data_IF_231600077538
#
_entry.id   IF_231600077538
#
_cell.length_a   1.000
_cell.length_b   1.000
_cell.length_c   1.000
_cell.angle_alpha   90.00
_cell.angle_beta   90.00
_cell.angle_gamma   90.00
#
_symmetry.space_group_name_H-M   'P 1'
#
loop_
_entity.id
_entity.type
_entity.pdbx_description
1 polymer ?
#
# COMPACT_ATOMS: atom_id res chain seq x y z
N UNK A 1 6.18 14.19 -1.82
CA UNK A 1 5.58 13.12 -2.14
C UNK A 1 5.61 12.23 -0.93
N UNK A 2 4.27 11.89 -0.50
CA UNK A 2 4.00 10.84 0.18
C UNK A 2 3.71 9.26 -0.31
N UNK A 3 4.18 8.59 0.32
CA UNK A 3 4.20 7.23 -0.38
C UNK A 3 2.98 6.16 0.98
N UNK A 4 1.83 5.66 0.57
CA UNK A 4 0.76 5.69 1.62
C UNK A 4 1.06 3.95 1.50
N UNK A 5 1.15 2.79 2.38
CA UNK A 5 0.62 1.82 2.52
C UNK A 5 -0.39 1.07 3.07
N UNK A 6 -1.34 0.65 2.35
CA UNK A 6 -2.93 0.19 2.71
C UNK A 6 -2.75 -0.98 2.26
N UNK A 7 -3.38 -2.15 3.71
CA UNK A 7 -3.19 -3.33 3.33
C UNK A 7 -3.91 -3.63 4.84
N UNK A 8 -4.57 -4.79 4.49
CA UNK A 8 -5.27 -5.61 5.04
C UNK A 8 -4.81 -7.09 5.47
N UNK A 9 -4.28 -6.92 6.65
CA UNK A 9 -3.36 -8.18 7.16
C UNK A 9 -2.26 -7.86 6.65
N UNK A 10 -1.46 -8.75 5.29
CA UNK A 10 -0.46 -9.07 4.91
C UNK A 10 -0.90 -8.87 3.58
N UNK A 11 -2.13 -8.67 3.04
CA UNK A 11 -2.54 -8.56 1.82
C UNK A 11 -2.44 -6.73 1.18
N UNK A 12 -1.92 -5.99 0.91
CA UNK A 12 -1.75 -5.09 -0.02
C UNK A 12 -3.30 -4.67 -0.59
N UNK A 13 -3.89 -3.63 -0.32
CA UNK A 13 -5.15 -2.76 -0.87
C UNK A 13 -4.38 -1.93 -2.39
N UNK A 14 -3.19 -1.36 -2.27
CA UNK A 14 -2.88 -0.55 -3.62
C UNK A 14 -1.44 -1.07 -3.52
N UNK A 15 -0.98 -0.77 -4.69
CA UNK A 15 0.04 -1.07 -5.04
C UNK A 15 1.15 0.22 -4.34
N UNK A 16 2.49 -0.45 -4.21
CA UNK A 16 3.25 0.84 -3.67
C UNK A 16 4.24 1.32 -4.41
N UNK A 17 4.18 2.31 -5.76
CA UNK A 17 4.96 2.74 -6.94
C UNK A 17 5.71 3.77 -6.18
N UNK A 18 7.16 4.32 -7.19
CA UNK A 18 7.68 4.90 -6.73
C UNK A 18 7.53 6.47 -6.85
N UNK A 19 6.39 6.64 -8.07
CA UNK A 19 5.84 8.03 -7.72
C UNK A 19 5.00 8.35 -6.77
N UNK A 20 4.35 7.47 -6.24
CA UNK A 20 4.21 7.78 -4.83
C UNK A 20 2.57 8.48 -4.92
N UNK A 21 2.24 9.15 -4.43
CA UNK A 21 1.03 9.88 -4.51
C UNK A 21 -0.20 9.41 -4.25
N UNK A 22 -0.36 8.78 -3.46
CA UNK A 22 -1.38 8.11 -3.52
C UNK A 22 -2.30 8.76 -2.34
N UNK A 23 -2.42 9.68 -1.89
CA UNK A 23 -3.12 10.19 -1.09
C UNK A 23 -4.22 10.30 -0.89
N UNK A 24 -5.18 9.94 -1.69
CA UNK A 24 -6.20 10.54 -2.36
C UNK A 24 -7.24 8.56 -2.05
N UNK A 25 -6.19 8.02 -1.60
CA UNK A 25 -6.71 6.38 -1.42
C UNK A 25 -7.56 6.12 -0.35
N UNK A 26 -8.67 5.92 -0.23
CA UNK A 26 -9.57 5.69 0.66
C UNK A 26 -9.69 4.82 1.02
N UNK A 27 -9.14 4.04 2.54
CA UNK A 27 -9.18 2.50 2.99
C UNK A 27 -10.34 2.16 3.23
N UNK A 28 -10.14 0.71 3.21
CA UNK A 28 -11.70 -0.27 3.46
C UNK A 28 -11.67 0.03 4.81
N UNK A 29 -12.65 -0.12 5.55
CA UNK A 29 -12.67 -0.04 7.29
C UNK A 29 -11.91 -0.64 7.77
N UNK A 30 -11.85 -2.14 7.41
CA UNK A 30 -10.65 -2.92 8.03
C UNK A 30 -9.28 -2.71 7.46
N UNK A 31 -8.92 -1.77 6.77
CA UNK A 31 -7.74 -1.45 6.41
C UNK A 31 -6.90 -0.84 6.89
N UNK A 32 -5.36 -1.06 7.28
CA UNK A 32 -4.39 -0.24 8.17
C UNK A 32 -3.68 0.88 7.05
N UNK A 33 -3.64 2.02 6.96
CA UNK A 33 -2.84 2.60 5.97
C UNK A 33 -2.08 3.73 6.46
N UNK A 34 -0.64 3.45 6.21
CA UNK A 34 0.39 4.30 6.70
C UNK A 34 1.22 4.99 5.92
N UNK A 35 1.35 5.85 6.04
CA UNK A 35 1.96 7.40 5.38
C UNK A 35 3.61 7.35 5.81
N UNK A 36 4.49 7.47 4.77
CA UNK A 36 5.86 7.44 4.59
C UNK A 36 6.55 8.61 3.69
N UNK A 37 7.38 8.97 3.94
CA UNK A 37 8.29 10.27 3.59
C UNK A 37 8.72 10.03 2.23
N UNK A 38 9.53 8.83 2.11
CA UNK A 38 9.95 8.28 1.61
C UNK A 38 9.96 6.81 0.64
N UNK A 39 10.14 7.02 -0.49
CA UNK A 39 9.81 5.51 -0.88
C UNK A 39 10.40 4.12 -0.25
N UNK A 40 11.53 4.38 0.23
CA UNK A 40 12.65 3.19 1.24
C UNK A 40 11.74 3.03 2.13
N UNK A 41 11.76 4.37 3.05
CA UNK A 41 10.55 3.84 4.17
C UNK A 41 9.13 2.78 3.93
N UNK A 42 8.48 3.34 2.83
CA UNK A 42 7.56 2.52 2.40
C UNK A 42 7.76 1.02 2.21
N UNK A 43 8.85 1.23 1.31
CA UNK A 43 9.47 -0.37 0.88
C UNK A 43 9.45 -1.35 2.22
N UNK A 44 10.44 -0.23 3.29
CA UNK A 44 11.14 -1.37 4.11
C UNK A 44 9.77 -1.37 4.73
N UNK A 45 8.80 -0.90 5.34
CA UNK A 45 7.64 -1.31 6.06
C UNK A 45 7.03 -3.09 5.11
N UNK A 46 6.79 -2.85 4.18
CA UNK A 46 6.05 -3.67 3.35
C UNK A 46 7.09 -4.72 3.33
N UNK A 47 8.21 -5.05 3.57
CA UNK A 47 9.60 -5.76 3.47
C UNK A 47 9.30 -6.24 4.87
N UNK A 48 8.75 -5.52 5.62
CA UNK A 48 9.20 -6.05 7.09
C UNK A 48 7.91 -6.96 7.73
N UNK A 49 7.00 -6.17 6.81
CA UNK A 49 5.38 -6.98 7.08
C UNK A 49 5.49 -8.36 5.78
N UNK A 50 5.96 -8.24 5.22
CA UNK A 50 5.50 -9.16 4.28
C UNK A 50 4.49 -9.40 3.47
N UNK A 51 4.27 -8.12 3.33
CA UNK A 51 2.97 -7.63 2.62
C UNK A 51 3.23 -7.89 1.39
N UNK A 52 1.97 -8.37 0.55
CA UNK A 52 2.00 -8.92 -1.10
C UNK A 52 0.57 -8.15 -1.75
N UNK A 53 1.05 -7.56 -2.64
CA UNK A 53 0.15 -7.04 -3.75
C UNK A 53 -0.57 -7.48 -4.62
N UNK A 54 -1.88 -8.38 -4.66
CA UNK A 54 -2.54 -9.16 -5.54
C UNK A 54 -3.46 -7.73 -6.47
N UNK A 55 -2.95 -8.03 -8.03
CA UNK A 55 -3.92 -7.48 -8.81
C UNK A 55 -5.21 -7.83 -8.70
N UNK A 56 -6.42 -6.90 -8.93
CA UNK A 56 -7.69 -7.48 -8.53
C UNK A 56 -8.05 -8.29 -9.71
N UNK A 57 -8.87 -9.01 -10.55
CA UNK A 57 -9.16 -9.72 -11.53
C UNK A 57 -10.48 -9.35 -11.78
N UNK A 58 -11.04 -8.40 -12.47
CA UNK A 58 -12.45 -8.47 -12.99
C UNK A 58 -12.90 -9.06 -14.08
N UNK A 59 -14.02 -9.35 -13.85
CA UNK A 59 -14.38 -10.77 -14.64
C UNK A 59 -14.31 -10.91 -15.79
N UNK A 60 -14.25 -11.47 -16.05
CA UNK A 60 -14.01 -11.71 -17.47
C UNK A 60 -14.45 -12.80 -17.61
#
# INVERSE_FOLDING_TARGET
>A
KKYKVVHEGTKMVFPLTEEGDNAEVFPAVDATAVEFDTYSEAKAYVDEHNLVYEEPKYGE
#
